data_IF_961485447620
#
_entry.id   IF_961485447620
#
_cell.length_a   1.000
_cell.length_b   1.000
_cell.length_c   1.000
_cell.angle_alpha   90.00
_cell.angle_beta   90.00
_cell.angle_gamma   90.00
#
_symmetry.space_group_name_H-M   'P 1'
#
loop_
_entity.id
_entity.type
_entity.pdbx_description
1 polymer ?
#
# COMPACT_ATOMS: atom_id res chain seq x y z
N UNK A 1 22.90 -64.54 -23.81
CA UNK A 1 22.17 -64.55 -24.97
C UNK A 1 22.29 -63.44 -25.41
N UNK A 2 22.49 -62.97 -26.80
CA UNK A 2 23.00 -62.02 -27.32
C UNK A 2 21.99 -61.71 -28.62
N UNK A 3 21.11 -60.08 -28.76
CA UNK A 3 20.31 -60.00 -29.78
C UNK A 3 21.48 -58.42 -30.16
N UNK A 4 22.40 -58.50 -31.04
CA UNK A 4 23.01 -57.15 -31.38
C UNK A 4 21.85 -56.42 -32.13
N UNK A 5 21.43 -55.19 -32.51
CA UNK A 5 22.02 -54.84 -33.80
C UNK A 5 22.48 -53.30 -33.86
N UNK A 6 23.43 -52.94 -35.00
CA UNK A 6 24.40 -51.76 -35.18
C UNK A 6 23.94 -51.35 -36.57
N UNK A 7 24.45 -49.97 -36.79
CA UNK A 7 24.11 -49.09 -37.68
C UNK A 7 23.44 -48.02 -37.92
N UNK A 8 23.86 -46.60 -37.67
CA UNK A 8 24.81 -46.12 -38.51
C UNK A 8 24.02 -44.85 -39.04
N UNK A 9 24.44 -43.62 -39.30
CA UNK A 9 24.07 -42.32 -39.99
C UNK A 9 23.91 -41.70 -39.68
N UNK A 10 23.47 -40.11 -39.09
CA UNK A 10 24.44 -39.10 -39.72
C UNK A 10 23.61 -38.32 -40.35
N UNK A 11 23.95 -36.40 -39.56
CA UNK A 11 23.05 -35.53 -39.89
C UNK A 11 23.83 -34.29 -39.05
N UNK A 12 24.38 -33.49 -39.28
CA UNK A 12 24.94 -32.24 -39.74
C UNK A 12 23.85 -31.16 -38.77
N UNK A 13 24.73 -30.25 -37.84
CA UNK A 13 24.59 -29.41 -37.59
C UNK A 13 23.39 -27.94 -37.93
N UNK A 14 22.72 -27.49 -37.16
CA UNK A 14 22.57 -26.44 -36.95
C UNK A 14 21.96 -25.61 -35.58
N UNK A 15 23.06 -24.69 -35.43
CA UNK A 15 23.25 -23.64 -34.00
C UNK A 15 21.76 -23.03 -34.30
N UNK A 16 20.86 -22.75 -34.39
CA UNK A 16 19.99 -21.55 -33.87
C UNK A 16 20.32 -20.96 -32.92
N UNK A 17 20.96 -20.18 -32.46
CA UNK A 17 20.88 -19.23 -31.39
C UNK A 17 19.79 -18.25 -31.45
N UNK A 18 18.24 -18.38 -31.06
CA UNK A 18 17.11 -17.48 -30.75
C UNK A 18 17.69 -16.69 -29.71
N UNK A 19 17.76 -15.40 -30.28
CA UNK A 19 17.85 -14.03 -29.73
C UNK A 19 16.44 -13.76 -29.41
N UNK A 20 15.94 -13.93 -28.42
CA UNK A 20 14.93 -13.62 -27.73
C UNK A 20 15.48 -11.98 -27.36
N UNK A 21 14.45 -11.00 -28.30
CA UNK A 21 14.61 -10.05 -28.21
C UNK A 21 13.36 -9.29 -27.38
N UNK A 22 13.64 -9.35 -25.87
CA UNK A 22 12.56 -8.86 -25.10
C UNK A 22 12.33 -7.40 -25.09
N UNK A 23 10.96 -7.43 -25.70
CA UNK A 23 10.11 -6.24 -25.95
C UNK A 23 9.79 -5.42 -25.17
N UNK A 24 10.36 -4.00 -24.45
CA UNK A 24 10.08 -3.48 -23.29
C UNK A 24 8.15 -3.20 -23.22
N UNK A 25 7.81 -4.15 -22.30
CA UNK A 25 5.97 -4.15 -22.00
C UNK A 25 5.60 -1.90 -21.87
N UNK A 26 5.88 -1.64 -22.44
CA UNK A 26 4.72 0.04 -22.02
C UNK A 26 4.11 -0.17 -21.35
N UNK A 27 4.61 -0.32 -20.21
CA UNK A 27 2.77 0.08 -18.92
C UNK A 27 2.25 0.99 -19.53
N UNK A 28 1.07 0.70 -19.40
CA UNK A 28 0.30 2.03 -20.17
C UNK A 28 -0.39 2.44 -18.70
N UNK A 29 -0.02 3.61 -18.32
CA UNK A 29 -1.03 3.98 -17.30
C UNK A 29 -2.44 3.98 -17.58
N UNK A 30 -2.76 3.27 -16.23
CA UNK A 30 -4.70 2.89 -16.69
C UNK A 30 -4.92 4.45 -15.59
N UNK A 31 -4.66 5.41 -16.79
CA UNK A 31 -5.81 6.62 -16.14
C UNK A 31 -7.16 5.87 -15.97
N UNK A 32 -7.76 5.42 -14.94
CA UNK A 32 -8.76 5.30 -15.06
C UNK A 32 -9.66 5.81 -13.53
N UNK A 33 -10.17 6.82 -13.50
CA UNK A 33 -10.26 7.60 -12.43
C UNK A 33 -10.47 9.00 -12.60
N UNK A 34 -10.74 9.81 -13.61
CA UNK A 34 -10.89 11.16 -13.25
C UNK A 34 -12.23 11.80 -13.01
N UNK A 35 -13.01 10.94 -12.16
CA UNK A 35 -14.49 11.63 -11.70
C UNK A 35 -14.26 11.38 -10.55
N UNK A 36 -14.20 12.68 -9.87
CA UNK A 36 -14.21 13.56 -8.52
C UNK A 36 -13.59 14.41 -7.66
N UNK A 37 -12.53 15.18 -8.42
CA UNK A 37 -12.01 16.14 -7.55
C UNK A 37 -12.55 17.75 -8.57
N UNK A 38 -12.70 17.66 -9.54
CA UNK A 38 -13.23 19.17 -9.99
C UNK A 38 -13.99 19.79 -9.17
N UNK A 39 -13.58 20.72 -7.89
CA UNK A 39 -14.18 21.69 -6.96
C UNK A 39 -14.07 21.65 -5.58
N UNK A 40 -13.18 20.54 -5.18
CA UNK A 40 -12.75 20.88 -3.58
C UNK A 40 -11.99 22.36 -3.41
N UNK A 41 -12.48 23.44 -3.12
CA UNK A 41 -12.54 24.48 -1.93
C UNK A 41 -12.51 24.35 -0.79
N UNK A 42 -10.68 23.81 -0.50
CA UNK A 42 -10.45 24.26 0.83
C UNK A 42 -10.98 25.29 1.37
N UNK A 43 -11.05 25.69 2.81
CA UNK A 43 -10.97 26.53 3.96
C UNK A 43 -10.02 27.73 3.24
N UNK A 44 -10.47 28.88 3.50
CA UNK A 44 -9.80 29.71 3.80
C UNK A 44 -8.14 29.91 4.48
N UNK A 45 -7.46 30.25 3.81
CA UNK A 45 -5.90 29.93 4.53
C UNK A 45 -5.34 28.33 4.64
N UNK A 46 -6.34 27.49 4.03
CA UNK A 46 -5.43 26.48 4.64
C UNK A 46 -4.74 25.94 3.21
N UNK A 47 -4.62 26.37 2.31
CA UNK A 47 -3.33 26.02 1.19
C UNK A 47 -2.03 27.20 1.79
N UNK A 48 -2.22 28.28 2.26
CA UNK A 48 -1.49 28.74 3.17
C UNK A 48 -0.48 28.30 4.42
N UNK A 49 -1.56 27.75 4.81
CA UNK A 49 -1.44 26.74 5.99
C UNK A 49 -0.31 25.44 6.03
N UNK A 50 -0.64 24.93 4.36
CA UNK A 50 -0.37 23.96 3.82
C UNK A 50 1.18 23.75 3.30
N UNK A 51 1.49 25.10 2.73
CA UNK A 51 2.87 25.51 2.30
C UNK A 51 3.68 25.72 3.96
N UNK A 52 3.40 26.54 5.17
CA UNK A 52 4.25 27.39 5.62
C UNK A 52 4.80 26.33 6.82
N UNK A 53 3.56 25.13 6.74
CA UNK A 53 3.65 24.30 8.23
C UNK A 53 4.32 22.71 7.67
N UNK A 54 3.76 22.88 6.39
CA UNK A 54 4.54 21.46 5.76
C UNK A 54 5.48 21.22 4.65
N UNK A 55 6.28 22.99 4.65
CA UNK A 55 7.33 23.25 3.35
C UNK A 55 6.46 23.01 1.85
N UNK A 56 5.87 22.52 1.48
CA UNK A 56 4.97 22.38 0.38
C UNK A 56 4.84 23.98 -0.60
N UNK A 57 4.97 23.37 -1.89
CA UNK A 57 4.94 24.61 -2.63
C UNK A 57 3.09 24.67 -3.36
N UNK A 58 2.47 25.62 -3.40
CA UNK A 58 1.02 25.54 -3.48
C UNK A 58 0.52 24.55 -4.37
N UNK A 59 0.87 24.39 -5.61
CA UNK A 59 0.94 23.31 -6.62
C UNK A 59 0.90 21.74 -5.47
N UNK A 60 1.81 21.61 -4.57
CA UNK A 60 1.79 20.44 -3.87
C UNK A 60 0.68 20.40 -2.69
N UNK A 61 0.54 21.33 -2.01
CA UNK A 61 -0.36 21.51 -1.26
C UNK A 61 -1.73 21.45 -2.03
N UNK A 62 -2.43 21.82 -3.15
CA UNK A 62 -3.39 21.36 -3.92
C UNK A 62 -3.41 19.63 -4.09
N UNK A 63 -2.22 19.65 -4.25
CA UNK A 63 -2.35 18.00 -5.04
C UNK A 63 -2.46 16.75 -4.16
N UNK A 64 -1.94 17.60 -3.04
CA UNK A 64 -2.08 16.72 -1.43
C UNK A 64 -3.44 16.41 -1.23
N UNK A 65 -4.12 17.62 -0.85
CA UNK A 65 -5.95 17.56 -0.53
C UNK A 65 -6.46 16.81 -1.37
N UNK A 66 -5.86 16.79 -3.26
CA UNK A 66 -7.03 16.02 -3.88
C UNK A 66 -6.94 14.59 -3.33
N UNK A 67 -5.12 14.39 -3.21
CA UNK A 67 -5.29 12.79 -3.14
C UNK A 67 -5.58 12.22 -1.68
N UNK A 68 -5.62 12.97 -1.05
CA UNK A 68 -5.96 13.04 0.53
C UNK A 68 -7.73 12.48 0.75
N UNK A 69 -8.76 13.27 -0.43
CA UNK A 69 -9.97 13.08 -0.69
C UNK A 69 -10.11 11.70 -1.22
N UNK A 70 -9.15 11.54 -2.73
CA UNK A 70 -9.32 10.49 -3.19
C UNK A 70 -8.72 9.07 -2.80
N UNK A 71 -7.90 9.14 -1.55
CA UNK A 71 -7.32 7.70 -1.03
C UNK A 71 -8.43 7.78 -0.19
N UNK A 72 -9.14 8.43 0.34
CA UNK A 72 -10.06 8.18 1.57
C UNK A 72 -11.01 7.04 0.72
N UNK A 73 -11.68 7.23 0.01
CA UNK A 73 -12.70 6.12 -0.30
C UNK A 73 -12.00 4.98 -0.65
N UNK A 74 -10.68 4.94 -1.49
CA UNK A 74 -10.38 3.32 -1.20
C UNK A 74 -9.68 2.64 0.20
N UNK A 75 -9.24 3.58 1.07
CA UNK A 75 -9.08 2.84 2.39
C UNK A 75 -10.77 2.70 2.96
N UNK A 76 -11.42 3.46 2.86
CA UNK A 76 -12.55 2.89 3.61
C UNK A 76 -12.99 1.44 2.78
N UNK A 77 -12.83 1.07 1.68
CA UNK A 77 -13.42 0.03 0.82
C UNK A 77 -12.57 -0.94 0.81
N UNK A 78 -11.55 -0.50 1.35
CA UNK A 78 -10.31 -1.77 1.55
C UNK A 78 -10.80 -2.32 3.22
N UNK A 79 -10.81 -1.47 4.30
CA UNK A 79 -11.17 -1.89 5.47
C UNK A 79 -12.40 -2.66 5.47
N UNK A 80 -13.45 -2.18 4.73
CA UNK A 80 -14.63 -3.09 4.74
C UNK A 80 -14.22 -4.37 4.29
N UNK A 81 -13.53 -4.38 3.19
CA UNK A 81 -13.15 -5.86 2.73
C UNK A 81 -12.19 -6.42 3.60
N UNK A 82 -11.58 -6.20 4.19
CA UNK A 82 -10.57 -6.57 4.62
C UNK A 82 -10.84 -6.85 6.31
N UNK A 83 -11.65 -6.49 6.56
CA UNK A 83 -12.97 -6.65 7.99
C UNK A 83 -11.67 -6.77 9.43
N UNK A 84 -12.00 -8.10 9.86
CA UNK A 84 -11.20 -8.71 11.21
C UNK A 84 -9.49 -8.37 11.11
N UNK A 85 -9.15 -8.52 9.29
CA UNK A 85 -7.51 -8.61 9.10
C UNK A 85 -7.03 -7.44 8.60
N UNK A 86 -7.61 -5.95 8.94
CA UNK A 86 -7.36 -5.00 8.97
C UNK A 86 -6.33 -4.49 9.92
N UNK A 87 -5.17 -4.33 9.31
CA UNK A 87 -3.89 -3.75 10.49
C UNK A 87 -3.53 -2.68 10.36
N UNK A 88 -4.82 -1.38 10.02
CA UNK A 88 -4.83 0.19 10.06
C UNK A 88 -4.15 0.42 8.83
N UNK A 89 -3.85 1.86 8.31
CA UNK A 89 -3.82 2.77 7.20
C UNK A 89 -3.01 4.04 7.39
N UNK A 90 -2.43 3.92 6.34
CA UNK A 90 -1.64 5.83 6.49
C UNK A 90 -0.90 6.00 5.32
N UNK A 91 -0.72 7.41 5.22
CA UNK A 91 -0.73 8.02 3.75
C UNK A 91 1.08 8.30 3.83
N UNK A 92 1.74 8.34 2.53
CA UNK A 92 3.16 8.63 2.61
C UNK A 92 3.52 9.71 1.70
N UNK A 93 4.30 10.12 1.60
CA UNK A 93 4.94 11.08 0.55
C UNK A 93 4.80 12.37 1.11
N UNK A 94 4.99 13.46 0.60
CA UNK A 94 4.70 14.83 0.54
C UNK A 94 3.49 15.31 -0.03
N UNK A 95 2.78 14.71 -0.60
CA UNK A 95 1.54 15.19 -1.36
C UNK A 95 0.72 13.74 -1.29
N UNK A 96 0.82 13.28 -0.11
CA UNK A 96 0.12 11.91 0.37
C UNK A 96 -0.66 11.09 -0.59
N UNK A 97 0.41 11.11 -1.30
CA UNK A 97 0.44 10.01 -2.99
C UNK A 97 0.34 8.43 -2.80
N UNK A 98 0.90 8.21 -1.75
CA UNK A 98 0.52 6.25 -1.52
C UNK A 98 -0.44 6.35 0.13
N UNK A 99 -1.37 5.30 -0.58
CA UNK A 99 -1.79 4.75 0.57
C UNK A 99 -1.56 3.25 1.42
N UNK A 100 -0.83 3.21 2.23
CA UNK A 100 -0.56 2.37 2.41
C UNK A 100 -1.49 1.30 3.84
N UNK A 101 -1.79 0.43 3.50
CA UNK A 101 -2.81 -0.76 3.62
C UNK A 101 -2.01 -1.97 4.67
N UNK A 102 -2.55 -2.03 5.90
CA UNK A 102 -1.70 -3.30 6.76
C UNK A 102 -2.62 -4.40 6.73
N UNK A 103 -2.16 -5.60 6.86
CA UNK A 103 -3.36 -6.57 6.73
C UNK A 103 -2.44 -7.90 7.66
N UNK A 104 -3.33 -8.21 8.38
CA UNK A 104 -2.85 -10.06 9.21
C UNK A 104 -2.79 -10.96 8.66
N UNK A 105 -3.20 -10.63 6.74
CA UNK A 105 -3.02 -12.29 6.04
C UNK A 105 -2.83 -11.77 4.67
N UNK A 106 -1.30 -12.19 4.38
CA UNK A 106 -0.78 -11.76 3.30
C UNK A 106 -1.36 -12.25 2.06
N UNK A 107 -2.45 -13.11 1.98
CA UNK A 107 -3.49 -13.11 0.89
C UNK A 107 -4.10 -12.03 0.61
N UNK A 108 -4.21 -11.01 1.07
CA UNK A 108 -4.59 -10.06 0.85
C UNK A 108 -4.27 -8.23 0.17
N UNK A 109 -2.69 -8.88 -0.10
CA UNK A 109 -1.73 -8.06 -0.64
C UNK A 109 -2.75 -8.00 -2.19
N UNK A 110 -2.37 -8.63 -2.99
CA UNK A 110 -3.05 -8.88 -3.91
C UNK A 110 -4.34 -7.82 -4.21
N UNK A 111 -4.87 -7.95 -3.67
CA UNK A 111 -6.61 -7.44 -3.27
C UNK A 111 -6.04 -5.80 -2.68
N UNK A 112 -5.23 -5.52 -2.21
CA UNK A 112 -4.53 -4.12 -1.52
C UNK A 112 -4.28 -3.54 -2.55
N UNK A 113 -3.10 -4.02 -3.60
CA UNK A 113 -2.44 -3.78 -4.56
C UNK A 113 -3.13 -3.26 -5.72
N UNK A 114 -4.25 -4.08 -6.34
CA UNK A 114 -5.19 -3.98 -7.14
C UNK A 114 -6.12 -2.61 -7.15
N UNK A 115 -6.57 -2.67 -5.87
CA UNK A 115 -6.87 -1.34 -5.38
C UNK A 115 -6.48 -0.36 -5.67
N UNK A 116 -4.62 -0.17 -6.02
CA UNK A 116 -4.04 1.08 -5.80
C UNK A 116 -3.55 1.84 -4.51
N UNK A 117 -2.69 1.06 -3.50
CA UNK A 117 -2.48 0.80 -2.28
C UNK A 117 -1.67 -0.16 -2.51
N UNK A 118 -0.64 0.10 -1.21
CA UNK A 118 0.68 -0.19 -1.01
C UNK A 118 0.02 -1.64 0.12
N UNK A 119 0.88 -2.97 -0.45
CA UNK A 119 -0.06 -3.33 1.02
C UNK A 119 1.07 -3.95 1.92
N UNK A 120 0.67 -3.93 3.17
CA UNK A 120 1.72 -4.16 4.09
C UNK A 120 0.90 -5.74 5.39
N UNK A 121 2.25 -6.47 5.19
CA UNK A 121 1.85 -7.60 5.91
C UNK A 121 2.17 -7.24 7.56
N UNK A 122 1.22 -7.40 8.19
CA UNK A 122 1.56 -7.22 9.91
C UNK A 122 0.92 -8.39 10.71
N UNK A 123 1.73 -7.99 12.17
CA UNK A 123 0.81 -9.34 12.88
C UNK A 123 -0.36 -9.19 13.53
N UNK A 124 -0.61 -7.76 14.01
CA UNK A 124 -1.71 -7.64 14.17
C UNK A 124 -2.68 -6.76 13.90
N UNK A 125 -4.18 -7.05 14.04
CA UNK A 125 -4.92 -6.42 13.70
C UNK A 125 -5.19 -5.20 14.35
N UNK A 126 -5.83 -4.28 13.42
CA UNK A 126 -5.82 -3.04 14.38
C UNK A 126 -7.09 -3.53 15.69
N UNK A 127 -8.16 -4.32 15.43
CA UNK A 127 -8.75 -4.79 17.03
C UNK A 127 -8.00 -5.22 17.71
N UNK A 128 -7.16 -5.88 17.06
CA UNK A 128 -5.96 -6.35 18.29
C UNK A 128 -5.52 -5.72 18.98
N UNK A 129 -4.74 -4.55 18.39
CA UNK A 129 -4.38 -3.32 18.87
C UNK A 129 -5.03 -2.71 19.79
N UNK A 130 -6.37 -2.20 19.43
CA UNK A 130 -7.42 -1.89 20.36
C UNK A 130 -7.47 -2.38 21.93
N UNK A 131 -7.43 -3.79 21.49
CA UNK A 131 -8.00 -4.41 22.75
C UNK A 131 -6.80 -4.74 23.51
N UNK A 132 -5.43 -4.65 23.35
CA UNK A 132 -4.29 -4.09 23.93
C UNK A 132 -3.98 -2.83 24.50
N UNK A 133 -5.00 -2.19 24.18
CA UNK A 133 -4.39 -0.76 24.68
C UNK A 133 -5.49 -0.79 25.71
N UNK A 134 -6.83 -1.40 25.89
CA UNK A 134 -7.25 -1.89 26.61
C UNK A 134 -6.86 -2.27 27.68
N UNK A 135 -6.06 -3.13 27.73
CA UNK A 135 -5.53 -4.22 28.74
C UNK A 135 -4.55 -3.81 29.50
N UNK A 136 -3.42 -2.59 28.87
CA UNK A 136 -2.21 -1.65 29.07
C UNK A 136 -2.72 -0.60 29.67
N UNK A 137 -4.13 -0.18 29.53
CA UNK A 137 -4.71 1.14 29.78
C UNK A 137 -5.39 0.59 31.79
N UNK A 138 -5.92 -0.47 31.85
CA UNK A 138 -6.18 -1.09 32.93
C UNK A 138 -5.61 -1.29 34.02
N UNK A 139 -4.15 -1.62 33.56
CA UNK A 139 -3.26 -1.94 34.60
C UNK A 139 -2.48 -0.92 34.84
N UNK A 140 -2.72 0.12 34.25
CA UNK A 140 -1.26 1.83 34.72
C UNK A 140 -2.90 2.58 35.40
N UNK A 141 -2.69 2.47 36.38
CA UNK A 141 -3.54 3.67 36.98
C UNK A 141 -3.25 5.20 36.68
N UNK A 142 -3.89 6.14 36.40
CA UNK A 142 -2.95 7.77 36.20
C UNK A 142 -1.88 7.87 37.38
N UNK A 143 -0.48 7.57 37.25
CA UNK A 143 0.47 8.02 37.88
C UNK A 143 0.31 10.06 37.79
N UNK A 144 1.49 10.65 38.72
CA UNK A 144 1.53 11.81 38.16
C UNK A 144 2.98 11.95 37.35
N UNK A 145 3.09 10.77 36.27
CA UNK A 145 3.71 11.18 34.93
C UNK A 145 2.37 11.04 34.10
N UNK A 146 2.00 11.95 33.30
CA UNK A 146 1.92 11.98 31.54
C UNK A 146 2.01 11.18 31.00
N UNK A 147 2.24 9.99 30.77
CA UNK A 147 2.18 9.30 29.95
C UNK A 147 1.36 8.81 28.91
N UNK A 148 1.67 9.24 27.98
CA UNK A 148 0.60 9.29 26.45
C UNK A 148 0.83 7.38 25.99
N UNK A 149 -0.26 7.20 25.75
CA UNK A 149 0.16 5.82 25.52
C UNK A 149 -1.56 5.80 24.15
N UNK A 150 -0.36 4.76 22.87
CA UNK A 150 -1.52 4.88 21.70
C UNK A 150 -1.32 3.59 20.86
N UNK A 151 -2.35 3.53 20.06
CA UNK A 151 -2.33 2.39 18.87
C UNK A 151 -1.17 2.72 17.77
N UNK A 152 0.41 2.78 17.31
CA UNK A 152 1.01 2.96 16.25
C UNK A 152 0.74 2.05 15.67
N UNK A 153 -0.42 2.23 13.85
CA UNK A 153 -0.08 1.00 13.45
C UNK A 153 1.34 0.94 12.52
N UNK A 154 1.77 1.82 12.26
CA UNK A 154 3.35 1.93 10.93
C UNK A 154 4.02 0.69 11.84
N UNK A 155 4.17 0.68 13.14
CA UNK A 155 4.98 -0.23 13.99
C UNK A 155 4.31 -1.61 14.33
N UNK A 156 2.97 -1.54 14.27
CA UNK A 156 1.85 -2.66 14.17
C UNK A 156 1.69 -2.96 16.10
N UNK A 157 2.42 -1.67 16.94
CA UNK A 157 2.32 -2.19 18.59
C UNK A 157 1.50 -0.95 18.80
N UNK A 158 1.44 -1.07 20.88
CA UNK A 158 1.03 -0.18 21.34
C UNK A 158 2.08 0.13 22.24
#
# INVERSE_FOLDING_TARGET
MPRRHAAMTGCVLVLTALTSTATPAVAHPLATGTTAVAGLRPPPGMIQALQRDLHLTEEQAHTRLLNEVRLTEVEAGLRAKLGTRFGGSWLEGAVAQTLVVATTNSADLALITAAGATGRHVQHSLADLNEMLKVVDKQWAPSAKLYVRYVDVMSNRV
#
